data_IF_448334883149
#
_entry.id   IF_448334883149
#
_cell.length_a   1.000
_cell.length_b   1.000
_cell.length_c   1.000
_cell.angle_alpha   90.00
_cell.angle_beta   90.00
_cell.angle_gamma   90.00
#
_symmetry.space_group_name_H-M   'P 1'
#
loop_
_entity.id
_entity.type
_entity.pdbx_description
1 polymer ?
#
# COMPACT_ATOMS: atom_id res chain seq x y z
N UNK A 1 6.07 -4.11 6.69
CA UNK A 1 4.49 -4.35 6.10
C UNK A 1 4.38 -3.49 5.34
N UNK A 2 4.11 -3.74 4.04
CA UNK A 2 3.73 -2.53 2.58
C UNK A 2 3.00 -3.12 2.23
N UNK A 3 1.47 -2.66 2.22
CA UNK A 3 0.37 -3.52 1.32
C UNK A 3 0.30 -2.68 -0.26
N UNK A 4 0.63 -1.87 0.13
CA UNK A 4 0.64 -1.27 -1.34
C UNK A 4 1.63 -1.39 -2.54
N UNK A 5 3.10 -1.50 -2.39
CA UNK A 5 3.51 -1.66 -3.23
C UNK A 5 3.72 -3.19 -3.32
N UNK A 6 3.69 -4.35 -2.34
CA UNK A 6 3.41 -5.71 -2.37
C UNK A 6 2.31 -5.93 -3.60
N UNK A 7 0.99 -5.42 -3.21
CA UNK A 7 0.67 -5.91 -4.60
C UNK A 7 0.85 -5.84 -6.01
N UNK A 8 1.67 -5.34 -6.25
CA UNK A 8 2.38 -5.23 -7.84
C UNK A 8 4.02 -6.37 -7.47
N UNK A 9 4.29 -7.02 -6.29
CA UNK A 9 5.08 -7.95 -6.60
C UNK A 9 4.97 -8.82 -8.10
N UNK A 10 6.29 -8.97 -8.77
CA UNK A 10 5.91 -9.45 -9.93
C UNK A 10 5.41 -11.19 -10.15
N UNK A 11 5.58 -11.54 -8.99
CA UNK A 11 4.90 -13.26 -8.80
C UNK A 11 3.83 -13.49 -8.04
N UNK A 12 4.17 -12.58 -6.51
CA UNK A 12 2.97 -12.82 -5.36
C UNK A 12 2.02 -11.62 -5.63
N UNK A 13 2.42 -10.69 -6.13
CA UNK A 13 1.52 -9.51 -5.94
C UNK A 13 0.35 -9.83 -6.62
N UNK A 14 -0.96 -8.99 -6.26
CA UNK A 14 -2.33 -8.97 -6.89
C UNK A 14 -2.04 -9.20 -8.31
N UNK A 15 -1.45 -7.52 -8.70
CA UNK A 15 -1.17 -7.30 -9.94
C UNK A 15 0.06 -7.65 -10.40
N UNK A 16 0.43 -9.10 -9.96
CA UNK A 16 2.00 -9.55 -10.65
C UNK A 16 2.04 -9.43 -12.25
N UNK A 17 3.10 -9.80 -12.93
CA UNK A 17 3.63 -9.16 -13.99
C UNK A 17 2.93 -9.98 -15.37
N UNK A 18 2.46 -11.08 -15.24
CA UNK A 18 1.15 -11.95 -15.92
C UNK A 18 -0.11 -10.94 -15.79
N UNK A 19 -0.50 -10.28 -15.14
CA UNK A 19 -1.67 -9.37 -15.29
C UNK A 19 -0.98 -7.56 -15.94
N UNK A 20 -0.29 -6.95 -15.22
CA UNK A 20 0.42 -5.45 -15.22
C UNK A 20 0.96 -5.63 -16.81
N UNK A 21 1.58 -6.61 -17.36
CA UNK A 21 2.70 -6.93 -18.07
C UNK A 21 3.91 -6.68 -17.65
N UNK A 22 4.13 -6.20 -16.81
CA UNK A 22 5.51 -5.39 -16.41
C UNK A 22 6.53 -6.56 -16.09
N UNK A 23 7.80 -6.48 -17.09
CA UNK A 23 8.60 -7.69 -17.17
C UNK A 23 10.01 -7.17 -17.48
N UNK A 24 10.80 -7.73 -17.05
CA UNK A 24 12.18 -7.07 -17.65
C UNK A 24 13.42 -6.62 -16.22
N UNK A 25 14.45 -5.61 -16.52
CA UNK A 25 15.25 -5.57 -15.66
C UNK A 25 14.74 -4.91 -13.92
N UNK A 26 13.83 -4.24 -15.05
CA UNK A 26 12.83 -2.80 -13.57
C UNK A 26 12.18 -4.09 -12.90
N UNK A 27 11.82 -4.80 -12.83
CA UNK A 27 10.68 -5.97 -12.57
C UNK A 27 11.46 -6.89 -11.76
N UNK A 28 12.85 -7.36 -11.95
CA UNK A 28 13.51 -8.05 -11.38
C UNK A 28 14.39 -7.28 -10.25
N UNK A 29 14.34 -6.22 -10.62
CA UNK A 29 15.16 -5.14 -9.62
C UNK A 29 14.01 -4.71 -8.51
N UNK A 30 12.58 -4.23 -9.01
CA UNK A 30 11.56 -4.16 -8.17
C UNK A 30 11.18 -5.64 -7.00
N UNK A 31 11.37 -6.36 -7.73
CA UNK A 31 11.31 -7.63 -6.63
C UNK A 31 12.33 -7.80 -5.42
N UNK A 32 13.67 -7.46 -5.92
CA UNK A 32 14.55 -7.91 -4.87
C UNK A 32 14.31 -6.85 -3.94
N UNK A 33 14.31 -5.21 -4.46
CA UNK A 33 14.05 -4.44 -3.28
C UNK A 33 13.39 -4.66 -2.45
N UNK A 34 11.70 -5.40 -2.77
CA UNK A 34 10.86 -5.73 -1.98
C UNK A 34 11.34 -6.82 -0.92
N UNK A 35 12.29 -7.59 -1.74
CA UNK A 35 12.75 -9.05 -0.85
C UNK A 35 13.37 -8.59 0.14
N UNK A 36 14.78 -7.71 -0.13
CA UNK A 36 15.32 -6.83 0.91
C UNK A 36 14.78 -5.65 2.04
N UNK A 37 13.75 -5.46 1.09
CA UNK A 37 12.85 -4.74 2.40
C UNK A 37 12.35 -5.34 3.34
N UNK A 38 11.58 -7.14 3.07
CA UNK A 38 11.09 -7.58 4.13
C UNK A 38 12.22 -8.07 4.95
N UNK A 39 13.28 -8.29 4.61
CA UNK A 39 14.54 -8.68 5.33
C UNK A 39 15.09 -7.94 6.55
N UNK A 40 14.95 -6.70 5.72
CA UNK A 40 15.75 -5.68 6.78
C UNK A 40 14.89 -5.13 8.21
N UNK A 41 15.70 -4.98 9.14
CA UNK A 41 15.47 -4.93 10.63
C UNK A 41 15.38 -3.58 10.73
N UNK A 42 15.95 -3.03 10.37
CA UNK A 42 16.02 -1.28 10.51
C UNK A 42 15.04 -0.96 9.86
N UNK A 43 14.34 0.43 10.34
CA UNK A 43 13.15 0.76 9.52
C UNK A 43 13.90 2.09 8.61
N UNK A 44 14.66 2.56 8.93
CA UNK A 44 15.10 3.89 7.78
C UNK A 44 15.81 3.01 6.36
N UNK A 45 16.66 2.11 6.72
CA UNK A 45 16.69 1.29 5.31
C UNK A 45 16.03 0.70 5.18
N UNK A 46 15.02 0.10 5.61
CA UNK A 46 13.25 -0.34 4.62
C UNK A 46 13.18 0.53 4.46
N UNK A 47 12.82 2.14 4.16
CA UNK A 47 11.99 2.97 3.94
C UNK A 47 12.52 3.47 2.80
N UNK A 48 14.16 3.69 2.32
CA UNK A 48 14.82 3.91 1.26
C UNK A 48 14.74 2.91 1.07
N UNK A 49 14.58 1.37 0.94
CA UNK A 49 14.21 0.30 -0.07
C UNK A 49 12.63 0.34 -0.77
N UNK A 50 11.89 0.45 0.17
CA UNK A 50 10.97 1.45 -0.58
C UNK A 50 10.75 2.14 -1.48
N UNK A 51 11.44 3.55 -1.37
CA UNK A 51 11.41 4.85 -1.85
C UNK A 51 12.17 4.34 -3.20
N UNK A 52 13.38 3.52 -3.13
CA UNK A 52 13.96 3.35 -4.36
C UNK A 52 12.54 2.33 -5.59
N UNK A 53 11.81 1.20 -4.37
CA UNK A 53 10.86 0.52 -5.34
C UNK A 53 10.22 0.95 -5.85
N UNK A 54 9.01 2.20 -5.27
CA UNK A 54 8.07 3.41 -5.80
C UNK A 54 8.59 3.86 -7.36
N UNK A 55 10.19 4.41 -7.07
CA UNK A 55 10.69 5.03 -8.21
C UNK A 55 10.67 3.96 -9.24
N UNK A 56 10.77 3.00 -9.54
CA UNK A 56 10.73 1.93 -10.23
C UNK A 56 9.30 1.85 -11.31
N UNK A 57 8.56 1.67 -9.51
CA UNK A 57 7.09 1.59 -10.25
C UNK A 57 6.71 2.60 -10.83
N UNK A 58 6.69 3.87 -10.58
CA UNK A 58 5.46 4.63 -10.85
C UNK A 58 6.68 5.74 -12.02
N UNK A 59 8.03 5.58 -12.07
CA UNK A 59 8.95 5.99 -13.25
C UNK A 59 8.85 5.44 -14.24
N UNK A 60 8.51 4.43 -14.00
CA UNK A 60 8.84 3.31 -15.64
C UNK A 60 7.44 3.22 -16.21
N UNK A 61 6.03 4.26 -15.61
CA UNK A 61 4.87 4.37 -15.93
C UNK A 61 4.08 3.10 -15.74
N UNK A 62 4.14 1.91 -14.81
CA UNK A 62 3.36 0.72 -14.24
C UNK A 62 1.96 1.11 -14.07
N UNK A 63 2.02 2.31 -13.64
CA UNK A 63 1.19 3.04 -12.44
C UNK A 63 1.14 4.46 -12.91
N UNK A 64 0.21 4.78 -12.55
CA UNK A 64 0.03 6.70 -12.86
C UNK A 64 -1.33 7.22 -11.90
N UNK A 65 0.08 7.01 -10.64
CA UNK A 65 -1.49 7.70 -9.56
C UNK A 65 -1.77 8.80 -9.76
N UNK A 66 -2.88 9.43 -9.58
CA UNK A 66 -3.40 10.58 -9.71
C UNK A 66 -4.04 10.95 -8.78
N UNK A 67 -4.77 10.68 -7.28
CA UNK A 67 -4.57 11.05 -5.82
C UNK A 67 -4.44 10.20 -5.07
N UNK A 68 -4.22 10.59 -3.23
CA UNK A 68 -4.70 10.04 -2.42
C UNK A 68 -5.99 10.21 -1.72
N UNK A 69 -6.80 9.22 -1.56
CA UNK A 69 -8.38 8.93 -1.10
C UNK A 69 -8.70 9.60 0.04
N UNK A 70 -9.53 10.30 0.19
CA UNK A 70 -10.12 11.22 1.23
C UNK A 70 -11.58 10.58 1.85
N UNK A 71 -11.66 10.52 3.06
CA UNK A 71 -12.91 10.22 2.81
C UNK A 71 -13.76 11.28 3.87
N UNK A 72 -14.77 11.09 3.60
CA UNK A 72 -16.07 12.01 4.71
C UNK A 72 -17.08 11.56 5.30
N UNK A 73 -17.21 11.20 6.46
CA UNK A 73 -18.09 10.52 7.14
C UNK A 73 -18.83 11.63 7.90
N UNK A 74 -20.73 11.70 7.70
CA UNK A 74 -21.18 11.60 8.04
C UNK A 74 -22.06 10.95 9.21
N UNK A 75 -21.93 11.28 10.50
CA UNK A 75 -21.89 10.93 11.69
C UNK A 75 -23.28 11.62 12.67
N UNK A 76 -24.08 10.71 12.99
CA UNK A 76 -25.16 10.77 13.79
C UNK A 76 -24.77 11.79 15.02
N UNK A 77 -25.45 12.85 16.00
CA UNK A 77 -25.08 13.20 17.15
C UNK A 77 -24.95 12.60 18.13
N UNK A 78 -25.96 11.65 18.59
CA UNK A 78 -26.52 10.71 19.41
C UNK A 78 -25.69 9.77 18.83
N UNK A 79 -25.10 9.11 17.92
CA UNK A 79 -24.11 8.08 17.74
C UNK A 79 -22.53 8.12 18.30
N UNK A 80 -22.14 7.39 19.08
CA UNK A 80 -21.11 7.47 19.97
C UNK A 80 -20.42 6.94 19.76
N UNK A 81 -18.37 6.71 19.83
CA UNK A 81 -17.95 5.22 20.00
C UNK A 81 -17.34 5.34 18.50
N UNK A 82 -17.67 5.71 17.24
CA UNK A 82 -16.98 5.89 15.52
C UNK A 82 -15.45 6.42 16.00
N UNK A 83 -14.92 5.78 15.21
CA UNK A 83 -13.48 5.81 15.45
C UNK A 83 -13.06 6.21 13.46
N UNK A 84 -12.47 7.58 13.25
CA UNK A 84 -12.16 7.71 11.80
C UNK A 84 -10.57 6.97 12.17
N UNK A 85 -10.69 5.40 11.74
CA UNK A 85 -9.50 5.01 11.26
C UNK A 85 -8.98 5.46 9.59
N UNK A 86 -7.50 5.78 9.45
CA UNK A 86 -7.15 5.63 8.18
C UNK A 86 -6.81 4.38 7.15
N UNK A 87 -7.48 3.50 7.85
CA UNK A 87 -7.96 1.88 7.13
C UNK A 87 -8.90 1.55 7.18
N UNK A 88 -9.15 1.06 5.97
CA UNK A 88 -10.73 0.17 5.63
C UNK A 88 -11.68 0.24 6.47
N UNK A 89 -11.22 -0.65 7.76
CA UNK A 89 -12.45 -1.07 8.57
C UNK A 89 -12.78 0.46 9.49
N UNK A 90 -14.22 0.31 9.98
CA UNK A 90 -14.49 0.56 11.17
C UNK A 90 -15.07 -0.39 11.89
N UNK A 91 -15.05 -0.40 13.35
CA UNK A 91 -15.05 -1.58 14.23
C UNK A 91 -16.50 -0.98 15.03
N UNK A 92 -17.46 -1.85 14.24
CA UNK A 92 -19.06 -1.27 15.24
C UNK A 92 -19.46 -1.94 16.15
N UNK A 93 -18.09 -2.79 17.18
CA UNK A 93 -18.72 -3.41 18.23
C UNK A 93 -18.41 -2.02 19.32
N UNK A 94 -17.58 -0.94 19.16
CA UNK A 94 -17.34 0.19 19.46
C UNK A 94 -18.65 1.30 19.77
N UNK A 95 -19.32 1.09 18.67
CA UNK A 95 -20.32 2.30 18.42
C UNK A 95 -21.99 1.75 18.93
N UNK A 96 -22.13 3.12 19.69
CA UNK A 96 -23.31 2.53 20.64
C UNK A 96 -24.04 4.20 20.42
N UNK A 97 -25.07 4.03 20.64
CA UNK A 97 -26.63 5.50 20.92
C UNK A 97 -26.26 5.75 22.32
N UNK A 98 -26.22 6.70 22.43
CA UNK A 98 -26.52 7.69 23.94
C UNK A 98 -28.22 8.09 23.91
#
# INVERSE_FOLDING_TARGET
>A
PNALLEIYHPINGYFNSKKSGWTGPDADRYRELLEEAAMSTDNKERAQLFYEAEKLLVGTGVIAPTYLGTYTTYKAKHVKGYYESPHAATDFNRIYIE
#
